data_IF_559862880378
#
_entry.id   IF_559862880378
#
_cell.length_a   1.000
_cell.length_b   1.000
_cell.length_c   1.000
_cell.angle_alpha   90.00
_cell.angle_beta   90.00
_cell.angle_gamma   90.00
#
_symmetry.space_group_name_H-M   'P 1'
#
loop_
_entity.id
_entity.type
_entity.pdbx_description
1 polymer ?
#
# COMPACT_ATOMS: atom_id res chain seq x y z
N UNK A 1 -27.11 -1.27 -5.30
CA UNK A 1 -26.24 -2.90 -4.44
C UNK A 1 -24.23 -2.43 -4.61
N UNK A 2 -23.80 -2.59 -3.92
CA UNK A 2 -22.30 -2.37 -3.66
C UNK A 2 -21.51 -3.07 -4.74
N UNK A 3 -20.44 -2.22 -5.40
CA UNK A 3 -19.74 -3.19 -6.20
C UNK A 3 -18.58 -4.33 -6.21
N UNK A 4 -18.57 -4.23 -4.94
CA UNK A 4 -17.79 -5.27 -4.57
C UNK A 4 -17.42 -4.25 -3.06
N UNK A 5 -16.76 -5.74 -2.39
CA UNK A 5 -15.76 -4.99 -1.19
C UNK A 5 -14.09 -4.93 -1.71
N UNK A 6 -14.01 -3.64 -0.51
CA UNK A 6 -12.77 -3.61 -0.92
C UNK A 6 -11.93 -3.31 0.55
N UNK A 7 -10.66 -4.17 1.08
CA UNK A 7 -10.02 -3.53 2.27
C UNK A 7 -8.54 -2.84 1.72
N UNK A 8 -8.85 -2.00 2.55
CA UNK A 8 -7.59 -1.04 2.68
C UNK A 8 -6.76 -1.25 4.33
N UNK A 9 -5.39 -2.09 3.99
CA UNK A 9 -4.88 -1.96 5.07
C UNK A 9 -3.51 -0.56 5.29
N UNK A 10 -3.87 0.30 6.39
CA UNK A 10 -2.72 1.12 6.52
C UNK A 10 -1.61 0.81 7.11
N UNK A 11 -1.12 0.33 6.63
CA UNK A 11 0.19 -0.66 7.23
C UNK A 11 1.02 0.44 8.14
N UNK A 12 1.86 -0.75 9.38
CA UNK A 12 1.95 -0.31 10.93
C UNK A 12 0.96 0.08 12.00
N UNK A 13 1.13 0.61 13.28
CA UNK A 13 0.72 1.23 14.26
C UNK A 13 1.07 2.88 13.61
N UNK A 14 0.47 3.72 14.97
CA UNK A 14 0.56 5.05 14.71
C UNK A 14 1.93 5.34 14.39
N UNK A 15 3.03 4.73 15.20
CA UNK A 15 4.28 5.71 15.45
C UNK A 15 5.38 4.53 14.70
N UNK A 16 4.57 3.58 13.61
CA UNK A 16 5.43 2.57 13.21
C UNK A 16 6.24 3.76 12.24
N UNK A 17 7.53 3.07 11.67
CA UNK A 17 8.47 3.98 11.15
C UNK A 17 8.40 5.21 10.98
N UNK A 18 9.71 6.24 11.84
CA UNK A 18 9.54 7.55 12.02
C UNK A 18 10.23 8.27 10.83
N UNK A 19 9.89 8.95 10.41
CA UNK A 19 10.65 9.77 9.21
C UNK A 19 11.65 10.55 9.96
N UNK A 20 12.71 10.25 9.10
CA UNK A 20 14.21 10.72 9.51
C UNK A 20 14.00 12.23 9.54
N UNK A 21 13.76 12.56 8.37
CA UNK A 21 13.93 14.43 8.04
C UNK A 21 12.44 15.05 8.20
N UNK A 22 11.30 14.49 9.08
CA UNK A 22 10.55 15.85 9.44
C UNK A 22 10.26 15.07 10.83
N UNK A 23 9.84 16.27 11.90
CA UNK A 23 9.82 16.02 13.10
C UNK A 23 7.94 15.00 13.52
N UNK A 24 8.06 14.34 14.20
CA UNK A 24 6.65 13.84 14.55
C UNK A 24 6.33 13.27 13.67
N UNK A 25 6.35 12.82 12.23
CA UNK A 25 6.05 12.51 11.22
C UNK A 25 6.66 10.58 11.22
N UNK A 26 5.07 9.85 11.32
CA UNK A 26 5.27 8.44 11.73
C UNK A 26 4.80 8.25 9.72
N UNK A 27 5.15 6.62 9.30
CA UNK A 27 4.70 5.96 8.42
C UNK A 27 3.29 5.54 8.93
N UNK A 28 3.42 4.98 9.73
CA UNK A 28 2.05 4.26 10.10
C UNK A 28 0.72 5.38 10.40
N UNK A 29 1.65 6.80 10.70
CA UNK A 29 -0.13 8.20 10.24
C UNK A 29 0.15 8.18 9.49
N UNK A 30 0.69 8.46 8.54
CA UNK A 30 0.56 8.95 7.12
C UNK A 30 -0.13 7.72 6.10
N UNK A 31 0.30 6.65 6.34
CA UNK A 31 -0.90 5.76 5.71
C UNK A 31 -1.97 5.60 5.91
N UNK A 32 -2.56 5.79 7.32
CA UNK A 32 -3.88 5.62 7.82
C UNK A 32 -4.52 6.85 7.25
N UNK A 33 -4.06 8.08 7.09
CA UNK A 33 -4.60 9.41 6.14
C UNK A 33 -4.94 9.28 4.83
N UNK A 34 -3.85 8.81 4.28
CA UNK A 34 -4.39 8.11 3.00
C UNK A 34 -5.01 6.97 3.13
N UNK A 35 -5.24 6.03 3.82
CA UNK A 35 -6.20 4.27 3.71
C UNK A 35 -7.66 5.56 4.06
N UNK A 36 -7.88 6.71 4.65
CA UNK A 36 -9.24 7.36 4.92
C UNK A 36 -9.24 8.09 3.74
N UNK A 37 -8.65 8.96 3.20
CA UNK A 37 -8.62 9.41 1.71
C UNK A 37 -9.33 8.53 0.68
N UNK A 38 -8.65 7.64 0.47
CA UNK A 38 -8.65 6.36 -0.78
C UNK A 38 -10.31 5.82 -0.20
N UNK A 39 -10.51 5.42 0.64
CA UNK A 39 -11.88 4.96 1.51
C UNK A 39 -13.06 5.70 1.39
N UNK A 40 -12.93 7.53 1.32
CA UNK A 40 -14.11 8.36 0.68
C UNK A 40 -13.85 8.13 -0.74
N UNK A 41 -12.91 7.85 -1.59
CA UNK A 41 -13.14 8.11 -3.27
C UNK A 41 -13.41 6.56 -3.69
N UNK A 42 -13.51 5.56 -2.76
CA UNK A 42 -13.94 4.77 -3.27
C UNK A 42 -15.21 4.11 -2.55
N UNK A 43 -15.71 4.48 -1.86
CA UNK A 43 -17.20 4.81 -1.65
C UNK A 43 -18.09 5.89 -2.44
N UNK A 44 -17.82 6.85 -3.03
CA UNK A 44 -18.08 7.62 -3.77
C UNK A 44 -18.64 7.15 -5.43
N UNK A 45 -17.61 5.89 -5.44
CA UNK A 45 -17.47 5.28 -6.75
C UNK A 45 -18.33 3.88 -6.47
N UNK A 46 -18.83 3.90 -5.21
CA UNK A 46 -19.83 2.80 -4.93
C UNK A 46 -19.24 1.22 -4.64
N UNK A 47 -18.32 1.37 -4.27
CA UNK A 47 -17.70 -0.01 -3.57
C UNK A 47 -17.70 0.19 -1.90
N UNK A 48 -18.22 -0.77 -1.30
CA UNK A 48 -17.80 -0.96 0.32
C UNK A 48 -16.50 -1.47 0.49
N UNK A 49 -15.86 -0.35 1.89
CA UNK A 49 -14.75 -0.39 2.00
C UNK A 49 -14.56 -0.76 3.75
N UNK A 50 -13.97 -2.05 3.48
CA UNK A 50 -13.59 -1.92 5.01
C UNK A 50 -11.73 -1.68 5.39
N UNK A 51 -11.31 -0.87 6.79
CA UNK A 51 -10.33 -1.00 6.92
C UNK A 51 -9.67 -2.31 7.73
N UNK A 52 -8.34 -2.20 8.14
CA UNK A 52 -7.87 -3.12 8.64
C UNK A 52 -7.66 -2.69 10.39
N UNK A 53 -7.54 -0.84 10.36
CA UNK A 53 -7.31 0.30 11.25
C UNK A 53 -8.57 0.97 11.27
N UNK A 54 -9.24 0.74 12.19
CA UNK A 54 -10.33 1.82 12.73
C UNK A 54 -10.21 3.08 13.13
N UNK A 55 -9.22 3.24 13.80
CA UNK A 55 -8.41 4.25 14.76
C UNK A 55 -7.10 4.12 14.92
N UNK A 56 -6.28 5.29 14.58
CA UNK A 56 -4.92 5.65 14.18
C UNK A 56 -4.19 5.37 15.34
N UNK A 57 -5.07 4.32 16.82
CA UNK A 57 -3.88 4.01 17.40
C UNK A 57 -3.91 2.20 17.56
N UNK A 58 -4.64 1.58 16.57
CA UNK A 58 -4.76 0.25 16.21
C UNK A 58 -3.64 -0.27 15.29
N UNK A 59 -3.38 -1.36 15.93
CA UNK A 59 -2.20 -2.08 15.28
C UNK A 59 -2.66 -3.76 15.21
N UNK A 60 -3.25 -4.28 14.16
CA UNK A 60 -4.05 -5.30 14.33
C UNK A 60 -2.50 -6.25 13.88
N UNK A 61 -2.49 -7.40 13.83
CA UNK A 61 -1.80 -8.31 13.72
C UNK A 61 -1.57 -8.67 11.73
N UNK A 62 -0.20 -9.24 11.15
CA UNK A 62 -0.33 -9.16 9.61
C UNK A 62 -1.46 -10.65 9.52
N UNK A 63 -1.91 -11.12 10.16
CA UNK A 63 -2.76 -12.30 9.77
C UNK A 63 -4.41 -11.87 10.08
N UNK A 64 -4.43 -11.05 11.03
CA UNK A 64 -5.94 -10.10 11.15
C UNK A 64 -5.83 -9.58 10.01
N UNK A 65 -5.07 -8.81 9.25
CA UNK A 65 -5.25 -8.06 8.08
C UNK A 65 -5.79 -8.53 7.37
N UNK A 66 -4.60 -9.53 6.53
CA UNK A 66 -4.90 -10.33 5.52
C UNK A 66 -6.43 -11.07 5.78
N UNK A 67 -6.65 -11.69 7.20
CA UNK A 67 -7.99 -12.07 7.31
C UNK A 67 -9.31 -11.97 7.05
N UNK A 68 -9.16 -10.60 7.35
CA UNK A 68 -10.62 -9.73 6.90
C UNK A 68 -11.23 -9.43 5.49
N UNK A 69 -10.04 -9.46 4.28
CA UNK A 69 -10.17 -9.28 3.49
C UNK A 69 -10.53 -11.02 2.76
N UNK A 70 -10.07 -11.87 3.32
CA UNK A 70 -10.53 -13.14 2.63
C UNK A 70 -12.08 -13.51 3.84
N UNK A 71 -12.61 -13.14 4.86
CA UNK A 71 -13.71 -13.51 5.75
C UNK A 71 -14.66 -12.60 4.94
N UNK A 72 -14.52 -11.42 4.48
CA UNK A 72 -15.28 -10.71 3.54
C UNK A 72 -15.39 -10.85 2.04
N UNK A 73 -14.62 -12.20 1.86
CA UNK A 73 -14.65 -12.23 -0.02
C UNK A 73 -14.44 -11.11 -0.50
N UNK A 74 -13.61 -10.15 0.23
CA UNK A 74 -12.98 -8.74 -0.62
C UNK A 74 -12.44 -9.02 -2.17
N UNK A 75 -13.23 -8.34 -3.05
CA UNK A 75 -12.56 -8.03 -4.00
C UNK A 75 -11.22 -7.76 -4.52
N UNK A 76 -10.65 -7.11 -3.83
CA UNK A 76 -9.27 -6.63 -4.00
C UNK A 76 -8.81 -6.18 -2.33
N UNK A 77 -7.75 -6.57 -1.67
CA UNK A 77 -7.21 -6.53 -0.33
C UNK A 77 -6.09 -5.01 -1.34
N UNK A 78 -5.50 -4.08 -0.37
CA UNK A 78 -4.35 -2.93 -1.04
C UNK A 78 -3.46 -2.67 0.45
N UNK A 79 -2.88 -3.04 1.01
CA UNK A 79 -1.91 -2.04 2.00
C UNK A 79 -0.66 -1.19 1.66
N UNK A 80 -1.12 -0.11 2.43
CA UNK A 80 -0.01 0.89 1.83
C UNK A 80 0.84 1.09 2.59
N UNK A 81 1.62 1.60 2.48
CA UNK A 81 3.18 1.75 2.78
C UNK A 81 3.91 2.98 2.30
N UNK A 82 5.12 3.00 3.10
CA UNK A 82 5.95 4.01 2.13
C UNK A 82 7.54 3.35 2.65
N UNK A 83 8.56 3.25 1.70
CA UNK A 83 9.81 2.42 2.17
C UNK A 83 10.69 3.58 2.50
N UNK A 84 11.86 3.03 3.08
CA UNK A 84 13.29 2.74 3.75
C UNK A 84 14.04 2.31 2.85
N UNK A 85 14.89 2.64 2.60
CA UNK A 85 16.18 1.82 1.84
C UNK A 85 16.87 0.91 3.44
N UNK A 86 17.54 -0.02 2.54
CA UNK A 86 18.72 -1.42 3.26
C UNK A 86 19.50 -0.37 4.48
N UNK A 87 20.51 -1.32 4.15
CA UNK A 87 21.86 -0.94 4.52
C UNK A 87 22.62 0.36 3.25
N UNK A 88 22.74 1.56 3.44
CA UNK A 88 23.69 2.65 2.57
C UNK A 88 25.04 2.69 3.06
N UNK A 89 25.52 3.05 1.88
CA UNK A 89 27.01 3.09 2.01
C UNK A 89 27.71 4.45 2.81
N UNK A 90 26.68 5.47 2.86
CA UNK A 90 26.20 6.83 3.74
C UNK A 90 25.26 7.58 3.55
N UNK A 91 25.02 8.06 4.56
CA UNK A 91 23.44 9.10 4.95
C UNK A 91 23.03 9.98 3.42
N UNK A 92 24.24 10.53 2.57
CA UNK A 92 23.65 10.90 1.77
C UNK A 92 23.41 9.77 0.16
N UNK A 93 23.72 8.27 0.53
CA UNK A 93 23.36 7.73 -0.07
C UNK A 93 21.98 6.92 0.04
N UNK A 94 21.39 6.91 1.24
CA UNK A 94 20.59 6.63 2.09
C UNK A 94 19.02 7.70 1.56
N UNK A 95 19.46 8.86 1.62
CA UNK A 95 18.32 9.78 1.44
C UNK A 95 18.43 10.13 0.39
N UNK A 96 19.16 9.75 -0.88
CA UNK A 96 19.28 10.11 -2.24
C UNK A 96 18.07 8.64 -2.52
N UNK A 97 17.89 7.66 -2.22
CA UNK A 97 16.62 6.60 -2.51
C UNK A 97 15.54 6.67 -2.64
N UNK A 98 14.83 7.26 -3.99
CA UNK A 98 13.36 7.05 -3.94
C UNK A 98 12.76 6.52 -4.93
N UNK A 99 11.55 6.22 -5.04
CA UNK A 99 10.46 5.82 -6.00
C UNK A 99 9.35 5.01 -5.35
N UNK A 100 8.34 4.84 -6.41
CA UNK A 100 7.28 3.91 -5.93
C UNK A 100 7.49 2.65 -6.47
N UNK A 101 6.90 1.24 -5.75
CA UNK A 101 6.87 -0.07 -5.98
C UNK A 101 5.67 -0.66 -5.61
N UNK A 102 5.06 -1.64 -6.20
CA UNK A 102 4.10 -2.22 -5.87
C UNK A 102 4.61 -3.97 -5.52
N UNK A 103 4.46 -4.36 -4.77
CA UNK A 103 4.45 -5.61 -4.57
C UNK A 103 2.95 -6.38 -4.47
N UNK A 104 2.93 -7.64 -5.72
CA UNK A 104 2.03 -8.35 -5.59
C UNK A 104 1.53 -9.83 -5.28
N UNK A 105 0.33 -10.08 -4.59
CA UNK A 105 0.33 -11.50 -4.40
C UNK A 105 0.19 -12.39 -5.89
N UNK A 106 1.23 -13.60 -5.48
CA UNK A 106 1.34 -14.67 -6.42
C UNK A 106 0.05 -15.73 -6.73
N UNK A 107 -1.06 -15.56 -5.80
CA UNK A 107 -2.08 -16.09 -6.01
C UNK A 107 -2.60 -15.94 -7.28
N UNK A 108 -2.84 -15.12 -7.81
CA UNK A 108 -3.20 -14.83 -9.24
C UNK A 108 -2.58 -13.75 -10.36
N UNK A 109 -1.14 -14.49 -10.35
CA UNK A 109 0.09 -13.66 -11.24
C UNK A 109 -0.24 -12.96 -11.99
N UNK A 110 -0.87 -13.17 -12.87
CA UNK A 110 -1.40 -13.22 -14.37
C UNK A 110 -2.06 -11.37 -13.93
N UNK A 111 -3.02 -11.67 -13.29
CA UNK A 111 -4.42 -10.43 -13.34
C UNK A 111 -3.40 -9.56 -12.26
N UNK A 112 -2.94 -10.08 -11.15
CA UNK A 112 -2.16 -8.94 -10.12
C UNK A 112 -1.19 -8.03 -10.51
N UNK A 113 -0.27 -8.68 -11.66
CA UNK A 113 0.91 -8.04 -12.44
C UNK A 113 0.23 -7.21 -13.24
N UNK A 114 -1.24 -6.96 -13.84
CA UNK A 114 -1.92 -5.85 -14.40
C UNK A 114 -1.69 -4.94 -13.47
N UNK A 115 -2.85 -5.03 -12.52
CA UNK A 115 -3.39 -4.30 -11.19
C UNK A 115 -2.64 -3.97 -11.04
N UNK A 116 -1.10 -4.23 -10.59
CA UNK A 116 -0.13 -3.54 -9.66
C UNK A 116 0.47 -2.97 -10.89
N UNK A 117 1.16 -3.01 -11.89
CA UNK A 117 1.38 -2.15 -12.91
C UNK A 117 0.21 -0.69 -13.34
N UNK A 118 -0.89 -0.79 -13.49
CA UNK A 118 -1.64 0.36 -13.12
C UNK A 118 -1.35 1.73 -12.16
N UNK A 119 -1.60 0.28 -10.88
CA UNK A 119 -1.43 1.31 -9.43
C UNK A 119 -0.03 1.77 -9.35
N UNK A 120 0.91 0.97 -10.02
CA UNK A 120 2.33 1.92 -9.75
C UNK A 120 2.47 3.15 -10.67
N UNK A 121 1.76 3.01 -11.90
CA UNK A 121 2.27 4.02 -12.92
C UNK A 121 1.13 5.01 -12.68
N UNK A 122 0.36 4.97 -11.61
CA UNK A 122 -0.76 6.41 -11.29
C UNK A 122 0.14 6.77 -10.05
N UNK A 123 0.63 6.29 -8.72
CA UNK A 123 1.11 6.39 -8.15
C UNK A 123 2.99 7.08 -8.47
N UNK A 124 3.66 7.16 -9.47
CA UNK A 124 4.84 7.54 -10.16
C UNK A 124 4.34 8.42 -10.76
N UNK A 125 3.31 8.76 -11.69
CA UNK A 125 3.07 10.02 -11.84
C UNK A 125 2.29 11.24 -11.19
N UNK A 126 1.45 11.19 -10.12
CA UNK A 126 1.30 11.69 -9.07
C UNK A 126 2.54 12.24 -8.68
N UNK A 127 3.21 11.41 -7.96
CA UNK A 127 3.99 11.84 -7.00
C UNK A 127 5.49 12.61 -7.84
N UNK A 128 5.36 12.19 -9.01
CA UNK A 128 6.53 12.98 -10.42
C UNK A 128 7.74 12.10 -9.87
N UNK A 129 7.55 10.94 -9.28
CA UNK A 129 8.87 9.91 -8.56
C UNK A 129 9.74 9.04 -9.91
N UNK A 130 10.27 7.86 -9.02
CA UNK A 130 11.13 6.91 -10.12
C UNK A 130 10.45 6.03 -9.76
N UNK A 131 9.81 5.20 -11.24
CA UNK A 131 9.61 3.80 -11.19
C UNK A 131 10.31 2.89 -10.94
N UNK A 132 10.21 2.36 -9.85
CA UNK A 132 10.62 1.12 -9.16
C UNK A 132 10.26 -0.18 -9.63
N UNK A 133 9.10 -0.24 -10.70
CA UNK A 133 8.93 -1.29 -11.02
C UNK A 133 7.54 -2.08 -9.73
N UNK A 134 7.20 -3.08 -10.48
CA UNK A 134 6.25 -4.25 -9.89
C UNK A 134 6.95 -5.58 -9.92
N UNK A 135 6.27 -5.62 -8.44
CA UNK A 135 7.41 -6.93 -7.95
C UNK A 135 6.75 -8.44 -7.25
N UNK A 136 7.19 -9.48 -7.14
CA UNK A 136 6.83 -10.39 -6.16
C UNK A 136 7.98 -10.67 -5.11
N UNK A 137 7.43 -11.34 -4.56
CA UNK A 137 8.78 -11.84 -3.04
C UNK A 137 8.16 -13.03 -2.64
N UNK A 138 9.01 -14.11 -2.45
CA UNK A 138 9.29 -15.43 -2.20
C UNK A 138 9.91 -15.70 -1.61
N UNK A 139 9.62 -16.92 -0.47
CA UNK A 139 10.50 -17.77 0.65
C UNK A 139 11.66 -18.47 -1.01
N UNK A 140 12.82 -18.14 -0.19
CA UNK A 140 13.69 -19.15 -1.21
C UNK A 140 13.18 -20.37 -1.40
N UNK A 141 13.01 -21.05 0.14
CA UNK A 141 12.64 -22.63 0.03
C UNK A 141 11.82 -23.31 -0.43
N UNK A 142 10.47 -21.84 0.02
CA UNK A 142 9.34 -22.28 -0.63
C UNK A 142 8.74 -21.21 -2.27
N UNK A 143 9.16 -21.73 -2.90
CA UNK A 143 8.96 -20.74 -4.24
C UNK A 143 7.24 -21.02 -4.43
N UNK A 144 6.84 -19.73 -4.66
CA UNK A 144 4.81 -19.53 -4.76
C UNK A 144 4.31 -19.12 -3.58
N UNK A 145 4.88 -19.26 -2.53
CA UNK A 145 4.91 -18.55 -1.30
C UNK A 145 4.73 -16.84 -1.32
N UNK A 146 3.81 -16.37 -1.29
CA UNK A 146 4.17 -14.85 -0.71
C UNK A 146 5.34 -14.74 0.53
N UNK A 147 6.31 -14.01 0.64
CA UNK A 147 7.24 -13.63 1.41
C UNK A 147 6.40 -12.65 2.52
N UNK A 148 5.54 -11.48 2.01
CA UNK A 148 4.87 -10.86 2.99
C UNK A 148 3.59 -10.88 3.63
N UNK A 149 3.58 -11.05 5.06
CA UNK A 149 2.68 -11.82 5.61
C UNK A 149 1.12 -11.32 5.07
N UNK A 150 1.03 -10.03 5.23
CA UNK A 150 -0.40 -9.35 4.96
C UNK A 150 -0.97 -10.27 3.32
N UNK A 151 0.04 -10.17 2.20
CA UNK A 151 -0.05 -11.13 0.98
C UNK A 151 -0.46 -12.69 0.89
N UNK A 152 0.18 -12.84 2.22
CA UNK A 152 -0.47 -14.81 2.35
C UNK A 152 -1.19 -14.97 3.23
N UNK A 153 -1.80 -14.21 3.86
CA UNK A 153 -2.69 -14.38 4.70
C UNK A 153 -3.73 -13.73 4.06
N UNK A 154 -4.17 -12.48 3.32
CA UNK A 154 -5.00 -12.56 2.23
C UNK A 154 -5.49 -13.38 1.20
N UNK A 155 -4.30 -14.32 0.32
CA UNK A 155 -4.92 -15.25 -0.02
C UNK A 155 -5.38 -16.61 0.48
N UNK A 156 -4.32 -17.19 1.21
CA UNK A 156 -4.94 -17.80 2.28
C UNK A 156 -6.18 -18.13 2.83
N UNK A 157 -6.53 -17.05 3.39
CA UNK A 157 -8.68 -16.48 3.81
C UNK A 157 -9.63 -16.17 2.51
N UNK A 158 -9.03 -16.45 1.26
CA UNK A 158 -9.72 -15.75 -0.07
C UNK A 158 -9.40 -15.28 -0.91
N UNK A 159 -8.98 -13.90 -0.37
CA UNK A 159 -8.34 -13.00 -0.90
C UNK A 159 -7.05 -12.70 -2.36
N UNK A 160 -7.24 -13.68 -3.48
CA UNK A 160 -6.00 -13.60 -4.07
C UNK A 160 -5.56 -12.00 -4.60
N UNK A 161 -6.47 -11.37 -4.85
CA UNK A 161 -6.39 -10.04 -5.55
C UNK A 161 -5.39 -8.71 -4.57
N UNK A 162 -4.67 -9.30 -4.10
CA UNK A 162 -3.45 -8.65 -2.99
C UNK A 162 -2.15 -7.42 -3.38
N UNK A 163 -2.82 -6.63 -3.09
CA UNK A 163 -1.09 -5.79 -2.95
C UNK A 163 -0.58 -4.86 -1.64
N UNK A 164 0.67 -4.92 -1.83
CA UNK A 164 1.75 -3.38 -1.01
C UNK A 164 2.03 -2.59 -2.31
N UNK A 165 1.59 -1.59 -1.79
CA UNK A 165 1.91 -0.19 -2.12
C UNK A 165 3.07 0.35 -1.51
N UNK A 166 4.26 0.74 -2.00
CA UNK A 166 5.44 1.47 -1.67
C UNK A 166 5.51 2.60 -2.12
N UNK A 167 4.34 3.72 -1.54
CA UNK A 167 4.48 4.61 -2.44
C UNK A 167 5.46 6.02 -2.67
N UNK A 168 6.39 5.72 -2.07
CA UNK A 168 8.03 6.45 -2.10
C UNK A 168 8.71 6.21 -0.93
N UNK A 169 10.01 6.31 -0.94
CA UNK A 169 10.47 6.91 0.49
C UNK A 169 10.54 7.72 1.48
N UNK A 170 9.93 7.92 2.47
CA UNK A 170 9.99 8.34 3.56
C UNK A 170 11.69 8.71 4.43
N UNK A 171 12.15 8.30 3.79
CA UNK A 171 13.80 8.81 4.17
C UNK A 171 14.22 9.96 2.76
N UNK A 172 13.44 9.97 2.13
CA UNK A 172 13.67 10.24 1.01
C UNK A 172 13.28 12.24 1.09
N UNK A 173 13.97 13.17 0.77
CA UNK A 173 13.49 14.71 0.97
C UNK A 173 12.22 14.84 0.04
N UNK A 174 12.13 15.01 -0.84
CA UNK A 174 11.34 14.53 -1.78
C UNK A 174 9.62 14.12 -1.77
N UNK A 175 10.05 12.71 -1.14
CA UNK A 175 8.75 11.61 -1.13
C UNK A 175 8.39 11.67 0.11
N UNK A 176 9.15 12.50 1.23
CA UNK A 176 8.37 12.58 2.39
C UNK A 176 7.90 13.55 2.51
N UNK A 177 8.57 14.71 1.83
CA UNK A 177 7.89 16.14 1.90
C UNK A 177 6.00 16.07 1.33
N UNK A 178 6.17 15.53 -0.17
CA UNK A 178 5.15 14.71 -0.83
C UNK A 178 3.66 14.19 -0.11
N UNK A 179 4.27 12.89 0.84
CA UNK A 179 3.35 11.94 1.52
C UNK A 179 3.31 12.69 3.23
N UNK A 180 4.16 13.80 3.29
CA UNK A 180 3.24 14.48 4.47
C UNK A 180 2.30 15.53 4.48
N UNK A 181 2.03 15.65 3.01
CA UNK A 181 1.19 17.25 2.51
C UNK A 181 -0.28 16.49 2.30
N UNK A 182 -1.27 16.83 3.07
CA UNK A 182 -2.96 16.28 2.85
C UNK A 182 -3.49 16.68 1.24
N UNK A 183 -3.03 18.16 0.77
CA UNK A 183 -3.78 18.00 -0.64
C UNK A 183 -2.56 16.56 -1.41
N UNK A 184 -1.54 16.22 -1.48
CA UNK A 184 -0.54 15.27 -1.94
C UNK A 184 -1.36 13.92 -1.28
N UNK A 185 -1.85 13.95 -0.80
CA UNK A 185 -2.09 12.48 -0.29
C UNK A 185 -3.80 12.63 -0.96
N UNK A 186 -4.33 13.37 -1.03
CA UNK A 186 -5.78 13.34 -1.92
C UNK A 186 -5.84 13.22 -2.83
N UNK A 187 -4.43 13.35 -3.65
CA UNK A 187 -4.12 13.71 -5.49
C UNK A 187 -3.75 12.28 -5.58
N UNK A 188 -2.94 11.28 -4.63
CA UNK A 188 -3.01 9.96 -4.83
C UNK A 188 -4.32 8.69 -4.61
N UNK A 189 -5.09 9.17 -3.34
CA UNK A 189 -6.44 8.75 -3.31
C UNK A 189 -7.24 8.49 -4.24
N UNK A 190 -7.46 9.66 -5.18
CA UNK A 190 -7.94 10.34 -6.36
C UNK A 190 -7.67 9.21 -7.39
N UNK A 191 -6.18 9.37 -7.58
CA UNK A 191 -5.50 8.20 -8.80
C UNK A 191 -5.51 6.76 -8.43
N UNK A 192 -5.16 6.58 -7.17
CA UNK A 192 -5.52 5.28 -6.93
C UNK A 192 -7.34 4.30 -7.45
N UNK A 193 -7.85 5.89 -6.66
CA UNK A 193 -9.47 4.64 -6.66
C UNK A 193 -10.05 4.70 -7.90
N UNK A 194 -9.15 6.05 -9.26
CA UNK A 194 -9.41 5.71 -10.26
C UNK A 194 -9.21 4.02 -11.15
N UNK A 195 -7.71 3.78 -11.12
CA UNK A 195 -6.97 2.77 -11.30
C UNK A 195 -8.27 1.47 -10.69
N UNK A 196 -8.39 1.53 -9.37
CA UNK A 196 -9.26 0.39 -8.48
C UNK A 196 -10.75 0.24 -9.64
N UNK A 197 -11.10 1.52 -10.07
CA UNK A 197 -12.69 1.67 -10.21
C UNK A 197 -12.89 1.19 -11.80
N UNK A 198 -11.22 1.34 -12.49
CA UNK A 198 -11.42 0.93 -13.96
C UNK A 198 -11.01 -0.77 -13.72
N UNK A 199 -10.45 -1.42 -12.97
CA UNK A 199 -10.13 -2.87 -13.18
C UNK A 199 -11.07 -3.80 -12.17
N UNK A 200 -12.17 -3.55 -11.64
CA UNK A 200 -12.87 -4.16 -10.98
C UNK A 200 -14.22 -3.86 -11.30
#
# INVERSE_FOLDING_TARGET
MSRGIIVLDAGHGQFGNRYPLLENTFEGTQNFKLAMRLKAELEARGFAVLLTRNSIEDDPSLEERGKLAGDNHAALFLSIHSNAPGAASSPEAYHAVRGSEVYYSLADEPRNAEIARALNDAVVTTMNTTDRGIKTRSYPDQPGINYYGVLRHSAAYGCPTAFIIEHGFHTNPEDAAFLSNDECLQRLAVAEAEVIDKVL
#
